data_IF_589470877525
#
_entry.id   IF_589470877525
#
_cell.length_a   1.000
_cell.length_b   1.000
_cell.length_c   1.000
_cell.angle_alpha   90.00
_cell.angle_beta   90.00
_cell.angle_gamma   90.00
#
_symmetry.space_group_name_H-M   'P 1'
#
loop_
_entity.id
_entity.type
_entity.pdbx_description
1 polymer ?
#
# COMPACT_ATOMS: atom_id res chain seq x y z
N UNK A 1 2.90 -21.28 60.87
CA UNK A 1 2.79 -20.81 59.83
C UNK A 1 1.89 -21.10 59.06
N UNK A 2 0.41 -20.11 58.61
CA UNK A 2 -0.07 -21.00 57.81
C UNK A 2 0.57 -20.62 55.79
N UNK A 3 0.44 -21.61 55.36
CA UNK A 3 1.37 -22.07 53.80
C UNK A 3 0.39 -20.71 53.03
N UNK A 4 1.14 -19.61 52.33
CA UNK A 4 0.21 -18.72 51.01
C UNK A 4 1.24 -19.16 49.48
N UNK A 5 0.47 -19.25 48.55
CA UNK A 5 0.81 -19.68 47.35
C UNK A 5 1.19 -18.03 46.86
N UNK A 6 2.91 -18.07 46.72
CA UNK A 6 2.93 -16.80 46.45
C UNK A 6 3.51 -16.93 44.90
N UNK A 7 3.71 -17.86 44.55
CA UNK A 7 4.12 -17.36 42.82
C UNK A 7 3.59 -18.52 41.97
N UNK A 8 3.42 -18.87 40.68
CA UNK A 8 3.34 -19.36 40.02
C UNK A 8 3.35 -21.24 40.10
N UNK A 9 4.95 -21.49 40.55
CA UNK A 9 5.63 -22.57 40.90
C UNK A 9 4.79 -23.06 42.17
N UNK A 10 4.70 -22.55 43.06
CA UNK A 10 4.01 -23.33 44.22
C UNK A 10 2.72 -23.19 43.89
N UNK A 11 1.77 -22.47 42.80
CA UNK A 11 0.60 -22.83 42.55
C UNK A 11 0.42 -24.00 41.80
N UNK A 12 1.52 -24.47 40.80
CA UNK A 12 1.61 -25.57 40.60
C UNK A 12 1.47 -26.70 41.35
N UNK A 13 2.70 -26.82 42.57
CA UNK A 13 2.99 -27.48 43.44
C UNK A 13 1.46 -27.55 44.35
N UNK A 14 1.08 -26.86 44.59
CA UNK A 14 -0.26 -26.90 45.43
C UNK A 14 -1.20 -27.54 44.62
N UNK A 15 -0.96 -27.19 42.93
CA UNK A 15 -2.28 -27.85 42.36
C UNK A 15 -2.09 -29.41 42.45
N UNK A 16 -0.61 -29.96 42.25
CA UNK A 16 0.01 -31.50 42.41
C UNK A 16 -0.88 -31.89 43.67
N UNK A 17 -0.53 -31.62 44.62
CA UNK A 17 -0.45 -31.70 46.40
C UNK A 17 -2.56 -31.87 46.23
N UNK A 18 -3.11 -31.20 45.83
CA UNK A 18 -4.61 -31.30 45.75
C UNK A 18 -4.85 -32.27 44.99
N UNK A 19 -4.43 -32.84 43.69
CA UNK A 19 -4.90 -33.88 42.99
C UNK A 19 -4.16 -35.10 43.83
N UNK A 20 -3.42 -35.08 44.04
CA UNK A 20 -2.66 -36.35 44.99
C UNK A 20 -3.85 -36.70 46.23
N UNK A 21 -4.06 -35.69 46.98
CA UNK A 21 -4.75 -35.91 48.26
C UNK A 21 -5.94 -36.64 48.10
N UNK A 22 -6.07 -37.39 49.39
CA UNK A 22 -7.40 -38.43 49.43
C UNK A 22 -8.35 -38.09 49.62
N UNK A 23 -9.34 -38.18 49.58
CA UNK A 23 -11.14 -37.73 49.89
C UNK A 23 -10.99 -37.53 51.30
N UNK A 24 -11.33 -36.08 51.67
CA UNK A 24 -11.77 -35.48 53.00
C UNK A 24 -10.81 -34.96 53.53
N UNK A 25 -9.63 -35.01 53.07
CA UNK A 25 -8.42 -33.70 54.06
C UNK A 25 -7.84 -32.64 53.01
N UNK A 26 -8.77 -31.83 52.93
CA UNK A 26 -8.66 -30.75 52.38
C UNK A 26 -8.77 -29.60 52.89
N UNK A 27 -8.46 -29.31 54.13
CA UNK A 27 -8.64 -27.98 54.94
C UNK A 27 -7.57 -27.54 55.08
N UNK A 28 -6.50 -27.90 55.21
CA UNK A 28 -4.95 -27.10 54.64
C UNK A 28 -4.49 -26.52 53.22
N UNK A 29 -5.09 -27.16 52.49
CA UNK A 29 -5.15 -27.09 51.24
C UNK A 29 -6.30 -25.95 50.62
N UNK A 30 -7.73 -25.92 51.43
CA UNK A 30 -8.09 -24.37 51.08
C UNK A 30 -7.97 -23.94 51.65
N UNK A 31 -7.32 -23.47 52.88
CA UNK A 31 -6.86 -22.65 53.39
C UNK A 31 -5.84 -22.06 53.03
N UNK A 32 -5.12 -22.93 52.14
CA UNK A 32 -3.44 -22.38 51.91
C UNK A 32 -4.07 -21.27 50.60
N UNK A 33 -4.96 -21.82 49.50
CA UNK A 33 -5.39 -21.43 48.71
C UNK A 33 -6.59 -19.84 48.48
N UNK A 34 -7.45 -19.66 50.14
CA UNK A 34 -8.33 -19.13 50.67
C UNK A 34 -7.46 -18.20 51.29
N UNK A 35 -6.39 -18.09 51.70
CA UNK A 35 -5.39 -16.80 52.61
C UNK A 35 -4.50 -15.99 51.33
N UNK A 36 -4.15 -17.17 50.03
CA UNK A 36 -3.71 -16.41 49.12
C UNK A 36 -4.13 -15.19 48.34
N UNK A 37 -3.34 -14.37 47.55
CA UNK A 37 -3.81 -13.60 46.49
C UNK A 37 -4.71 -13.82 45.38
N UNK A 38 -6.20 -13.76 45.22
CA UNK A 38 -6.59 -14.21 44.54
C UNK A 38 -6.53 -14.03 42.86
N UNK A 39 -5.58 -12.44 43.07
CA UNK A 39 -5.47 -12.31 41.40
C UNK A 39 -4.02 -12.35 41.25
N UNK A 40 -2.94 -12.90 41.80
CA UNK A 40 -2.24 -13.68 41.87
C UNK A 40 -2.45 -14.72 41.27
N UNK A 41 -3.52 -15.47 42.41
CA UNK A 41 -3.64 -17.22 42.03
C UNK A 41 -4.27 -17.37 40.38
N UNK A 42 -5.10 -16.06 40.31
CA UNK A 42 -5.90 -16.09 38.81
C UNK A 42 -4.65 -15.48 37.82
N UNK A 43 -3.93 -15.10 38.08
CA UNK A 43 -2.39 -14.30 37.41
C UNK A 43 -1.43 -15.82 36.95
N UNK A 44 -1.37 -16.31 37.92
CA UNK A 44 -0.90 -17.50 37.59
C UNK A 44 -1.19 -18.95 36.78
N UNK A 45 -3.02 -18.51 37.00
CA UNK A 45 -3.46 -20.03 36.45
C UNK A 45 -3.13 -19.68 34.98
N UNK A 46 -3.66 -18.29 34.19
CA UNK A 46 -3.60 -17.89 32.31
C UNK A 46 -2.26 -18.03 32.10
N UNK A 47 -1.07 -18.16 32.71
CA UNK A 47 -0.08 -18.40 32.88
C UNK A 47 0.81 -19.69 32.61
N UNK A 48 -0.44 -20.27 32.93
CA UNK A 48 -0.29 -21.88 32.92
C UNK A 48 -0.17 -22.25 31.52
N UNK A 49 0.46 -23.45 31.02
CA UNK A 49 0.95 -24.40 30.08
C UNK A 49 -0.22 -24.68 29.44
N UNK A 50 -1.22 -25.58 28.48
CA UNK A 50 -1.97 -26.65 28.60
C UNK A 50 -1.97 -27.17 29.31
N UNK A 51 -1.24 -28.35 29.62
CA UNK A 51 -1.12 -29.82 30.46
C UNK A 51 -1.37 -29.24 31.97
N UNK A 52 -1.02 -27.95 32.41
CA UNK A 52 -0.50 -27.58 33.55
C UNK A 52 -2.08 -26.66 34.22
N UNK A 53 -2.83 -26.39 33.01
CA UNK A 53 -3.97 -25.81 33.32
C UNK A 53 -4.94 -26.90 33.46
N UNK A 54 -5.15 -28.01 32.93
CA UNK A 54 -6.07 -29.05 33.39
C UNK A 54 -6.20 -29.79 34.53
N UNK A 55 -4.64 -29.84 35.38
CA UNK A 55 -4.19 -30.13 36.48
C UNK A 55 -4.49 -28.96 37.42
N UNK A 56 -4.35 -27.58 37.31
CA UNK A 56 -5.51 -26.45 37.67
C UNK A 56 -6.69 -27.03 37.98
N UNK A 57 -7.54 -27.03 36.95
CA UNK A 57 -8.63 -26.76 36.53
C UNK A 57 -8.78 -28.23 37.86
N UNK A 58 -8.53 -29.29 37.54
CA UNK A 58 -8.90 -30.45 38.33
C UNK A 58 -8.40 -29.86 40.12
N UNK A 59 -7.68 -29.54 40.23
CA UNK A 59 -7.49 -29.15 41.31
C UNK A 59 -8.25 -28.37 42.31
N UNK A 60 -8.51 -26.71 41.83
CA UNK A 60 -9.70 -25.98 41.75
C UNK A 60 -10.81 -26.45 42.11
N UNK A 61 -11.31 -27.37 41.04
CA UNK A 61 -12.71 -28.23 41.35
C UNK A 61 -12.60 -29.23 42.16
N UNK A 62 -11.54 -29.95 42.61
CA UNK A 62 -11.71 -30.78 43.64
C UNK A 62 -11.38 -30.45 45.02
N UNK A 63 -10.80 -29.06 45.03
CA UNK A 63 -10.48 -28.69 46.31
C UNK A 63 -11.31 -27.27 46.80
N UNK A 64 -11.56 -26.45 46.03
CA UNK A 64 -12.47 -24.88 45.83
C UNK A 64 -13.99 -25.35 45.43
N UNK A 65 -14.31 -26.26 44.40
CA UNK A 65 -15.32 -26.34 43.93
C UNK A 65 -15.73 -25.64 42.80
N UNK A 66 -17.02 -25.64 42.09
CA UNK A 66 -17.21 -25.57 40.54
C UNK A 66 -17.72 -23.94 40.49
N UNK A 67 -18.02 -23.18 41.71
CA UNK A 67 -18.10 -21.98 41.93
C UNK A 67 -16.56 -21.31 41.38
N UNK A 68 -15.84 -21.83 42.53
CA UNK A 68 -14.51 -20.98 42.13
C UNK A 68 -13.67 -21.22 40.76
N UNK A 69 -13.90 -22.17 40.45
CA UNK A 69 -13.12 -22.89 39.16
C UNK A 69 -13.75 -22.17 37.93
N UNK A 70 -15.37 -21.78 38.00
CA UNK A 70 -16.03 -20.97 37.25
C UNK A 70 -15.34 -19.46 36.79
N UNK A 71 -15.23 -18.70 38.45
CA UNK A 71 -14.54 -17.42 38.64
C UNK A 71 -13.15 -17.44 37.45
N UNK A 72 -11.87 -18.40 38.09
CA UNK A 72 -10.75 -18.36 36.92
C UNK A 72 -10.85 -18.77 35.54
N UNK A 73 -11.90 -19.72 35.23
CA UNK A 73 -12.20 -19.81 33.53
C UNK A 73 -12.55 -18.67 32.71
N UNK A 74 -13.80 -17.96 33.96
CA UNK A 74 -14.24 -16.55 33.18
C UNK A 74 -13.20 -15.71 32.81
N UNK A 75 -12.49 -15.88 33.75
CA UNK A 75 -11.21 -14.51 33.78
C UNK A 75 -10.05 -14.94 32.52
N UNK A 76 -10.03 -16.47 32.39
CA UNK A 76 -9.06 -17.00 31.53
C UNK A 76 -9.53 -16.31 30.02
N UNK A 77 -11.22 -16.77 29.71
CA UNK A 77 -11.73 -16.50 28.42
C UNK A 77 -11.74 -15.08 28.17
N UNK A 78 -12.00 -14.12 29.46
CA UNK A 78 -11.38 -12.80 29.07
C UNK A 78 -10.28 -11.74 28.91
N UNK A 79 -9.36 -13.02 29.26
CA UNK A 79 -7.99 -12.21 29.30
C UNK A 79 -7.24 -12.96 27.73
N UNK A 80 -8.15 -14.11 27.00
CA UNK A 80 -7.77 -14.37 26.15
C UNK A 80 -9.02 -13.87 24.38
N UNK A 81 -10.12 -13.43 24.82
CA UNK A 81 -10.71 -12.68 23.81
C UNK A 81 -10.21 -11.47 23.72
N UNK A 82 -9.48 -10.80 25.25
CA UNK A 82 -9.07 -9.59 24.77
C UNK A 82 -7.62 -9.25 23.93
N UNK A 83 -6.61 -10.70 24.39
CA UNK A 83 -5.56 -10.61 23.38
C UNK A 83 -6.19 -10.76 22.08
N UNK A 84 -6.95 -11.08 21.72
CA UNK A 84 -7.19 -11.75 20.14
C UNK A 84 -7.92 -10.04 19.63
N UNK A 85 -8.31 -9.47 20.11
CA UNK A 85 -8.97 -7.99 19.63
C UNK A 85 -7.51 -7.47 19.53
N UNK A 86 -6.81 -7.36 21.19
CA UNK A 86 -6.07 -6.86 21.02
C UNK A 86 -5.08 -6.89 19.40
N UNK A 87 -4.45 -8.06 18.82
CA UNK A 87 -3.91 -8.70 17.81
C UNK A 87 -4.38 -8.14 16.58
N UNK A 88 -5.47 -8.19 16.63
CA UNK A 88 -6.41 -7.83 15.67
C UNK A 88 -6.56 -6.64 15.14
N UNK A 89 -6.56 -5.89 16.24
CA UNK A 89 -6.66 -4.19 16.16
C UNK A 89 -5.06 -3.92 15.91
N UNK A 90 -4.13 -4.53 16.51
CA UNK A 90 -2.81 -3.90 15.75
C UNK A 90 -3.16 -4.60 14.25
N UNK A 91 -2.91 -5.44 13.80
CA UNK A 91 -3.36 -5.82 12.45
C UNK A 91 -4.10 -4.73 11.74
N UNK A 92 -4.85 -4.63 11.94
CA UNK A 92 -5.96 -3.66 10.84
C UNK A 92 -5.09 -2.17 11.10
N UNK A 93 -4.53 -1.69 12.29
CA UNK A 93 -3.75 -0.71 12.55
C UNK A 93 -2.46 -0.84 11.46
N UNK A 94 -2.11 -1.68 11.28
CA UNK A 94 -0.68 -2.13 10.10
C UNK A 94 -1.38 -2.25 8.88
N UNK A 95 -2.46 -2.80 8.48
CA UNK A 95 -3.09 -2.78 7.16
C UNK A 95 -3.16 -1.27 6.74
N UNK A 96 -3.63 -0.31 7.75
CA UNK A 96 -4.53 0.87 7.49
C UNK A 96 -3.10 1.67 7.11
N UNK A 97 -1.95 1.39 7.58
CA UNK A 97 -1.12 2.75 7.60
C UNK A 97 -0.02 1.81 6.23
N UNK A 98 -0.66 0.80 5.91
CA UNK A 98 0.06 0.23 4.72
C UNK A 98 -0.55 0.53 3.10
N UNK A 99 -2.29 0.53 3.39
CA UNK A 99 -2.97 1.28 2.69
C UNK A 99 -2.69 2.81 2.45
N UNK A 100 -2.34 3.55 3.44
CA UNK A 100 -2.24 5.04 3.49
C UNK A 100 -0.98 5.39 2.98
N UNK A 101 0.26 4.56 2.78
CA UNK A 101 1.25 5.11 2.38
C UNK A 101 1.38 4.09 0.42
N UNK A 102 0.41 3.43 0.14
CA UNK A 102 0.48 3.32 -1.16
C UNK A 102 -0.54 4.25 -1.70
N UNK A 103 -1.74 4.77 -1.06
CA UNK A 103 -2.46 5.74 -1.58
C UNK A 103 -1.69 6.72 -1.57
N UNK A 104 -0.40 7.64 -0.79
CA UNK A 104 0.67 8.40 -0.67
C UNK A 104 1.43 8.84 -2.02
N UNK A 105 1.90 7.25 -2.22
CA UNK A 105 2.88 6.68 -3.42
C UNK A 105 2.06 7.04 -4.92
N UNK A 106 0.94 6.53 -4.97
CA UNK A 106 -0.24 6.89 -6.03
C UNK A 106 -0.63 8.11 -6.62
N UNK A 107 -0.67 9.17 -5.33
CA UNK A 107 -0.85 10.54 -5.60
C UNK A 107 0.54 10.96 -6.32
N UNK A 108 1.40 10.79 -6.02
CA UNK A 108 2.66 11.46 -5.82
C UNK A 108 2.82 11.07 -7.72
N UNK A 109 2.81 9.68 -8.12
CA UNK A 109 2.77 8.96 -9.80
C UNK A 109 1.48 9.76 -10.42
N UNK A 110 0.27 10.09 -9.71
CA UNK A 110 -0.53 10.82 -10.46
C UNK A 110 -0.01 12.15 -10.99
N UNK A 111 0.29 12.86 -9.81
CA UNK A 111 0.77 14.51 -9.95
C UNK A 111 2.44 14.45 -11.33
N UNK A 112 2.85 13.63 -11.06
CA UNK A 112 3.77 13.35 -11.67
C UNK A 112 3.37 12.98 -13.08
N UNK A 113 2.13 12.49 -13.14
CA UNK A 113 2.00 12.39 -14.77
C UNK A 113 1.00 13.78 -15.49
N UNK A 114 0.80 14.36 -14.34
CA UNK A 114 0.14 15.73 -14.74
C UNK A 114 0.96 16.65 -15.40
N UNK A 115 1.96 16.68 -14.44
CA UNK A 115 3.42 17.60 -15.25
C UNK A 115 3.64 17.30 -16.44
N UNK A 116 3.91 15.63 -17.03
CA UNK A 116 4.17 15.40 -17.70
C UNK A 116 3.30 15.51 -18.93
N UNK A 117 2.18 15.06 -18.78
CA UNK A 117 1.06 15.42 -19.56
C UNK A 117 0.85 16.94 -19.87
N UNK A 118 1.28 18.09 -19.14
CA UNK A 118 1.08 19.45 -19.55
C UNK A 118 2.29 19.76 -20.25
N UNK A 119 3.53 19.78 -20.10
CA UNK A 119 4.81 19.58 -20.66
C UNK A 119 4.60 19.05 -22.22
N UNK A 120 3.65 17.94 -22.50
CA UNK A 120 3.90 17.46 -24.00
C UNK A 120 2.37 17.94 -24.64
N UNK A 121 1.94 18.43 -23.76
CA UNK A 121 1.03 19.42 -24.18
C UNK A 121 1.49 20.69 -25.01
N UNK A 122 2.24 21.59 -24.25
CA UNK A 122 2.89 22.52 -24.64
C UNK A 122 3.74 22.13 -26.05
N UNK A 123 4.17 21.39 -25.75
CA UNK A 123 5.86 20.53 -27.00
C UNK A 123 4.27 20.77 -28.13
N UNK A 124 3.67 19.71 -28.18
CA UNK A 124 2.71 20.19 -29.53
C UNK A 124 1.97 21.18 -29.66
N UNK A 125 1.32 22.09 -29.02
CA UNK A 125 1.36 23.39 -29.12
C UNK A 125 2.57 24.04 -29.80
N UNK A 126 3.76 23.98 -29.80
CA UNK A 126 4.80 24.33 -30.65
C UNK A 126 4.81 23.94 -31.71
N UNK A 127 5.14 22.44 -31.69
CA UNK A 127 4.97 21.53 -33.14
C UNK A 127 4.18 22.03 -33.75
N UNK A 128 2.80 22.59 -33.75
CA UNK A 128 1.94 22.45 -34.64
C UNK A 128 2.35 23.96 -34.95
N UNK A 129 2.44 25.21 -34.31
CA UNK A 129 3.00 26.81 -34.75
C UNK A 129 3.84 26.34 -35.62
N UNK A 130 5.22 25.66 -34.93
CA UNK A 130 6.02 25.27 -36.25
C UNK A 130 5.87 24.62 -38.14
N UNK A 131 4.99 24.06 -37.57
CA UNK A 131 4.37 23.07 -38.85
C UNK A 131 3.69 23.94 -39.68
N UNK A 132 2.98 25.17 -39.18
CA UNK A 132 2.05 26.02 -39.71
C UNK A 132 2.87 26.82 -40.20
N UNK A 133 3.99 27.35 -39.85
CA UNK A 133 4.97 28.45 -40.32
C UNK A 133 5.84 27.75 -41.45
N UNK A 134 5.89 26.69 -41.53
CA UNK A 134 6.66 25.58 -42.70
C UNK A 134 5.78 25.72 -43.70
N UNK A 135 4.63 25.49 -43.65
CA UNK A 135 3.49 25.19 -44.64
C UNK A 135 3.18 26.50 -45.26
N UNK A 136 3.11 27.60 -44.63
CA UNK A 136 3.24 28.94 -45.14
C UNK A 136 4.53 29.57 -46.20
N UNK A 137 5.41 29.11 -45.55
CA UNK A 137 6.89 29.29 -45.96
C UNK A 137 6.88 28.45 -47.45
N UNK A 138 6.70 27.08 -47.35
CA UNK A 138 6.28 26.56 -48.94
C UNK A 138 5.66 27.22 -49.50
N UNK A 139 3.98 27.59 -49.26
CA UNK A 139 3.08 28.21 -50.18
C UNK A 139 4.01 29.51 -50.79
N UNK A 140 4.14 30.32 -49.73
CA UNK A 140 5.04 31.32 -50.53
C UNK A 140 6.37 30.83 -51.56
N UNK A 141 7.11 29.85 -51.49
CA UNK A 141 8.01 29.50 -52.39
C UNK A 141 7.19 28.13 -53.57
N UNK A 142 6.41 28.35 -53.51
CA UNK A 142 5.49 27.65 -54.41
C UNK A 142 4.70 29.06 -55.33
N UNK A 143 4.79 30.18 -54.71
CA UNK A 143 3.98 31.14 -55.42
C UNK A 143 5.41 31.97 -56.64
N UNK A 144 6.16 31.88 -55.28
CA UNK A 144 7.62 32.63 -56.24
C UNK A 144 8.37 31.27 -57.39
N UNK A 145 8.16 30.04 -57.31
CA UNK A 145 8.65 29.34 -58.48
C UNK A 145 7.72 29.57 -59.48
N UNK A 146 5.95 29.75 -59.51
CA UNK A 146 5.90 29.84 -60.68
C UNK A 146 5.91 30.73 -61.14
N UNK A 147 5.75 32.35 -60.55
CA UNK A 147 6.50 33.66 -61.08
C UNK A 147 7.54 33.47 -61.69
N UNK A 148 8.86 33.15 -61.40
CA UNK A 148 9.80 32.33 -62.31
C UNK A 148 9.58 32.10 -63.60
N UNK A 149 9.07 30.75 -63.03
CA UNK A 149 8.62 29.79 -64.85
C UNK A 149 7.21 30.69 -65.59
N UNK A 150 6.64 31.68 -64.93
CA UNK A 150 6.27 32.57 -66.02
C UNK A 150 6.81 33.59 -67.02
N UNK A 151 7.98 34.22 -66.02
CA UNK A 151 8.88 35.08 -66.25
C UNK A 151 10.08 34.68 -66.94
N UNK A 152 10.06 33.21 -67.34
CA UNK A 152 10.98 32.67 -68.30
C UNK A 152 10.35 32.09 -69.05
N UNK A 153 9.15 31.93 -69.24
CA UNK A 153 8.07 31.52 -70.68
C UNK A 153 8.13 33.24 -71.67
N UNK A 154 8.12 34.22 -70.55
CA UNK A 154 7.99 35.63 -71.69
C UNK A 154 9.44 35.74 -72.07
N UNK A 155 10.63 35.47 -71.51
CA UNK A 155 11.99 35.91 -71.86
C UNK A 155 11.97 34.72 -73.47
N UNK A 156 11.16 33.47 -73.10
CA UNK A 156 11.28 32.57 -74.08
C UNK A 156 10.75 33.07 -75.45
N UNK A 157 10.05 33.91 -75.32
CA UNK A 157 9.00 34.61 -76.17
C UNK A 157 9.92 35.49 -76.71
N UNK A 158 10.12 36.30 -75.61
CA UNK A 158 11.17 37.37 -76.41
C UNK A 158 12.07 37.27 -77.64
N UNK A 159 12.65 35.88 -76.72
CA UNK A 159 13.94 35.93 -77.60
C UNK A 159 13.96 34.70 -79.14
N UNK A 160 12.91 34.21 -79.22
CA UNK A 160 11.99 33.70 -80.11
C UNK A 160 11.86 34.77 -80.91
N UNK A 161 11.22 35.66 -80.77
CA UNK A 161 11.14 37.18 -81.54
C UNK A 161 12.10 37.70 -82.22
N UNK A 162 13.38 37.76 -81.26
CA UNK A 162 14.91 38.03 -81.87
C UNK A 162 15.35 37.56 -82.60
N UNK A 163 15.31 36.01 -82.36
CA UNK A 163 16.07 35.30 -83.69
C UNK A 163 14.84 35.18 -84.85
N UNK A 164 13.60 35.42 -85.16
CA UNK A 164 12.83 35.42 -86.77
C UNK A 164 12.88 36.84 -87.03
N UNK A 165 13.73 37.79 -85.97
CA UNK A 165 14.16 39.62 -86.77
C UNK A 165 15.07 39.25 -87.25
N UNK A 166 16.52 38.47 -86.68
CA UNK A 166 17.36 38.52 -87.02
C UNK A 166 17.66 37.01 -88.33
N UNK A 167 16.77 36.41 -88.48
CA UNK A 167 16.49 35.38 -89.29
C UNK A 167 16.17 36.44 -91.16
N UNK A 168 15.15 37.47 -90.69
CA UNK A 168 14.19 37.96 -91.76
C UNK A 168 15.68 39.48 -91.86
N UNK A 169 16.63 39.88 -91.05
CA UNK A 169 17.76 40.55 -91.72
C UNK A 169 18.62 40.05 -92.79
N UNK A 170 18.86 38.79 -92.33
CA UNK A 170 19.95 37.63 -92.86
C UNK A 170 19.91 37.91 -94.12
N UNK A 171 17.90 36.94 -94.09
CA UNK A 171 17.41 37.42 -95.66
C UNK A 171 17.64 37.70 -96.73
N UNK A 172 17.49 39.60 -96.15
CA UNK A 172 17.51 40.93 -96.77
C UNK A 172 19.22 40.84 -97.41
N UNK A 173 19.95 40.81 -96.37
CA UNK A 173 21.03 41.14 -96.96
C UNK A 173 21.88 39.72 -97.67
N UNK A 174 21.16 38.13 -97.87
CA UNK A 174 21.67 37.74 -98.67
C UNK A 174 20.90 37.85 -100.60
N UNK A 175 19.92 38.52 -100.47
CA UNK A 175 19.28 39.01 -102.03
C UNK A 175 20.04 40.39 -102.49
#
# INVERSE_FOLDING_TARGET
MRNRIESKDSFLAWCQRVNHAVSGKYADLQDDFAYSDQNDLRSYFIDMTQNEKELAIFAIQKAMGSATLFDFVRQYSHFKAQAYIDSEGAENDKRALELALAEHELKKKEDSYKLTISALGHRNTELEKDNNKMTSECSDYVKRIWALESEVDDLQAELKKLYAFESHIKSLLNN
#
